data_IF_472976934370
#
_entry.id   IF_472976934370
#
_cell.length_a   1.000
_cell.length_b   1.000
_cell.length_c   1.000
_cell.angle_alpha   90.00
_cell.angle_beta   90.00
_cell.angle_gamma   90.00
#
_symmetry.space_group_name_H-M   'P 1'
#
loop_
_entity.id
_entity.type
_entity.pdbx_description
1 polymer ?
#
# COMPACT_ATOMS: atom_id res chain seq x y z
N UNK A 1 -78.72 -5.46 -19.97
CA UNK A 1 -77.70 -6.36 -20.83
C UNK A 1 -76.73 -5.44 -21.03
N UNK A 2 -75.41 -5.22 -20.19
CA UNK A 2 -74.22 -3.92 -20.13
C UNK A 2 -73.80 -4.49 -21.44
N UNK A 3 -73.23 -3.87 -21.95
CA UNK A 3 -71.69 -3.37 -22.97
C UNK A 3 -71.11 -2.35 -22.71
N UNK A 4 -69.69 -2.36 -22.09
CA UNK A 4 -69.11 -1.97 -21.91
C UNK A 4 -68.09 -0.93 -22.09
N UNK A 5 -67.71 0.61 -21.89
CA UNK A 5 -66.80 1.28 -22.70
C UNK A 5 -65.49 0.78 -22.80
N UNK A 6 -64.49 0.29 -23.74
CA UNK A 6 -63.54 0.47 -23.64
C UNK A 6 -62.67 1.42 -24.96
N UNK A 7 -61.73 2.34 -23.96
CA UNK A 7 -60.70 3.13 -24.82
C UNK A 7 -59.88 2.55 -25.83
N UNK A 8 -58.97 2.93 -27.16
CA UNK A 8 -58.30 2.72 -27.86
C UNK A 8 -56.89 2.87 -26.89
N UNK A 9 -55.87 1.41 -27.05
CA UNK A 9 -55.03 1.61 -26.61
C UNK A 9 -53.50 2.64 -27.35
N UNK A 10 -52.80 3.02 -26.52
CA UNK A 10 -51.75 3.87 -26.60
C UNK A 10 -50.75 3.95 -27.50
N UNK A 11 -50.47 4.67 -28.35
CA UNK A 11 -48.95 4.31 -29.14
C UNK A 11 -48.09 3.59 -28.44
N UNK A 12 -47.40 2.37 -29.39
CA UNK A 12 -46.13 1.19 -28.90
C UNK A 12 -45.08 2.44 -29.22
N UNK A 13 -44.57 2.95 -28.31
CA UNK A 13 -43.20 3.60 -28.72
C UNK A 13 -41.97 2.55 -29.33
N UNK A 14 -41.28 3.09 -30.59
CA UNK A 14 -40.64 2.63 -31.22
C UNK A 14 -39.09 1.75 -30.19
N UNK A 15 -38.42 1.43 -30.43
CA UNK A 15 -37.19 0.58 -29.80
C UNK A 15 -36.44 2.12 -30.46
N UNK A 16 -34.86 2.24 -29.62
CA UNK A 16 -34.44 2.81 -29.88
C UNK A 16 -33.36 2.23 -30.65
N UNK A 17 -32.53 3.50 -31.65
CA UNK A 17 -31.69 3.00 -32.61
C UNK A 17 -30.49 1.55 -32.39
N UNK A 18 -30.62 0.95 -32.48
CA UNK A 18 -29.15 -0.18 -32.48
C UNK A 18 -27.92 0.50 -32.54
N UNK A 19 -27.05 0.81 -32.09
CA UNK A 19 -26.09 1.14 -32.30
C UNK A 19 -25.42 0.51 -33.04
N UNK A 20 -23.62 0.80 -33.58
CA UNK A 20 -23.59 -0.18 -34.14
C UNK A 20 -22.51 -1.20 -33.48
N UNK A 21 -22.28 -2.39 -34.09
CA UNK A 21 -21.65 -3.23 -33.25
C UNK A 21 -20.48 -3.31 -33.74
N UNK A 22 -19.42 -2.51 -32.83
CA UNK A 22 -18.07 -2.24 -33.26
C UNK A 22 -17.36 -3.94 -32.86
N UNK A 23 -16.57 -4.34 -33.93
CA UNK A 23 -15.87 -5.73 -34.19
C UNK A 23 -15.38 -6.11 -32.95
N UNK A 24 -15.87 -7.21 -32.46
CA UNK A 24 -15.14 -8.46 -31.97
C UNK A 24 -13.43 -8.55 -31.92
N UNK A 25 -12.88 -7.90 -31.19
CA UNK A 25 -11.34 -8.69 -31.28
C UNK A 25 -11.33 -9.32 -29.83
N UNK A 26 -11.07 -10.70 -29.89
CA UNK A 26 -10.77 -12.14 -28.60
C UNK A 26 -10.01 -11.56 -27.51
N UNK A 27 -10.37 -11.65 -26.46
CA UNK A 27 -9.96 -11.74 -25.62
C UNK A 27 -10.20 -10.68 -24.59
N UNK A 28 -11.17 -9.24 -24.26
CA UNK A 28 -12.01 -9.20 -22.83
C UNK A 28 -13.25 -8.94 -22.40
N UNK A 29 -13.51 -9.88 -21.57
CA UNK A 29 -14.13 -10.05 -20.47
C UNK A 29 -14.77 -8.25 -20.48
N UNK A 30 -16.39 -8.38 -20.25
CA UNK A 30 -17.27 -7.40 -20.26
C UNK A 30 -16.69 -6.01 -19.70
N UNK A 31 -16.58 -4.81 -20.46
CA UNK A 31 -15.98 -3.83 -19.31
C UNK A 31 -17.38 -3.26 -18.78
N UNK A 32 -17.44 -3.39 -17.91
CA UNK A 32 -19.04 -3.09 -17.03
C UNK A 32 -18.29 -2.03 -16.42
N UNK A 33 -19.21 -0.60 -16.84
CA UNK A 33 -18.44 0.76 -15.79
C UNK A 33 -18.38 0.31 -14.68
N UNK A 34 -17.46 0.71 -13.78
CA UNK A 34 -16.97 0.76 -11.96
C UNK A 34 -18.50 0.75 -11.27
N UNK A 35 -19.58 1.92 -11.44
CA UNK A 35 -20.57 2.17 -10.68
C UNK A 35 -21.75 1.13 -10.57
N UNK A 36 -21.50 -0.12 -11.15
CA UNK A 36 -22.74 -0.73 -11.23
C UNK A 36 -22.31 -2.10 -10.67
N UNK A 37 -20.93 -2.08 -10.40
CA UNK A 37 -20.75 -2.74 -8.86
C UNK A 37 -20.17 -2.38 -7.55
N UNK A 38 -19.35 -1.56 -7.62
CA UNK A 38 -19.03 -0.98 -6.47
C UNK A 38 -19.74 0.65 -6.54
N UNK A 39 -20.27 1.11 -5.97
CA UNK A 39 -20.62 2.81 -5.93
C UNK A 39 -19.47 3.37 -5.78
N UNK A 40 -18.46 2.89 -4.82
CA UNK A 40 -17.66 3.96 -4.16
C UNK A 40 -15.95 3.45 -5.10
N UNK A 41 -16.11 3.06 -6.25
CA UNK A 41 -14.88 2.81 -7.18
C UNK A 41 -15.39 3.50 -8.42
N UNK A 42 -14.12 4.67 -8.48
CA UNK A 42 -14.26 5.96 -9.60
C UNK A 42 -13.53 5.22 -10.76
N UNK A 43 -12.73 4.04 -10.84
CA UNK A 43 -12.18 3.62 -11.67
C UNK A 43 -11.23 2.45 -11.37
N UNK A 44 -11.83 1.23 -12.36
CA UNK A 44 -11.46 -0.42 -12.39
C UNK A 44 -9.82 -0.46 -12.72
N UNK A 45 -9.60 -1.34 -12.62
CA UNK A 45 -8.20 -2.16 -13.09
C UNK A 45 -7.38 -1.56 -14.37
N UNK A 46 -8.29 -2.07 -14.90
CA UNK A 46 -8.21 -1.64 -16.68
C UNK A 46 -8.77 -0.44 -17.32
N UNK A 47 -9.52 0.29 -16.24
CA UNK A 47 -9.66 1.99 -16.77
C UNK A 47 -8.21 2.57 -16.86
N UNK A 48 -8.06 3.36 -18.87
CA UNK A 48 -7.33 4.25 -18.24
C UNK A 48 -7.60 5.40 -18.10
N UNK A 49 -7.32 6.47 -16.87
CA UNK A 49 -7.80 7.88 -16.83
C UNK A 49 -6.76 8.85 -17.76
N UNK A 50 -7.29 9.99 -17.79
CA UNK A 50 -6.26 10.77 -18.13
C UNK A 50 -4.97 10.78 -17.66
N UNK A 51 -4.00 10.88 -18.33
CA UNK A 51 -2.88 11.04 -18.08
C UNK A 51 -2.15 12.05 -17.04
N UNK A 52 -2.92 12.95 -16.97
CA UNK A 52 -2.76 14.28 -16.21
C UNK A 52 -2.91 13.65 -14.58
N UNK A 53 -4.48 12.74 -14.19
CA UNK A 53 -4.98 12.34 -12.94
C UNK A 53 -3.71 11.12 -12.92
N UNK A 54 -3.41 10.21 -13.63
CA UNK A 54 -2.33 9.06 -13.88
C UNK A 54 -1.39 9.92 -12.29
N UNK A 55 -0.66 10.75 -13.49
CA UNK A 55 0.23 11.36 -12.94
C UNK A 55 0.32 12.01 -11.86
N UNK A 56 -0.54 12.89 -11.45
CA UNK A 56 -0.84 13.30 -10.29
C UNK A 56 -1.00 12.36 -9.10
N UNK A 57 -1.56 11.29 -9.39
CA UNK A 57 -2.19 10.56 -8.20
C UNK A 57 -0.65 9.08 -7.92
N UNK A 58 0.09 9.39 -9.10
CA UNK A 58 1.53 8.68 -9.16
C UNK A 58 2.45 9.12 -7.81
N UNK A 59 2.27 10.82 -8.04
CA UNK A 59 2.68 11.49 -7.02
C UNK A 59 2.55 11.39 -5.82
N UNK A 60 1.41 11.53 -5.98
CA UNK A 60 0.55 11.24 -4.14
C UNK A 60 1.11 9.89 -3.92
N UNK A 61 0.84 9.22 -4.28
CA UNK A 61 1.20 7.23 -3.85
C UNK A 61 2.68 7.46 -3.79
N UNK A 62 3.74 8.12 -4.42
CA UNK A 62 5.02 8.23 -4.28
C UNK A 62 5.26 9.03 -2.85
N UNK A 63 4.20 10.27 -2.46
CA UNK A 63 4.58 11.13 -1.37
C UNK A 63 4.53 9.91 0.14
N UNK A 64 3.43 9.37 -0.16
CA UNK A 64 3.09 8.40 1.02
C UNK A 64 3.82 7.31 1.02
N UNK A 65 4.17 7.24 0.42
CA UNK A 65 5.35 5.81 0.50
C UNK A 65 6.58 6.02 0.89
N UNK A 66 7.19 7.77 0.30
CA UNK A 66 8.22 8.03 1.21
C UNK A 66 8.11 8.67 2.50
N UNK A 67 6.95 9.09 2.66
CA UNK A 67 6.91 9.31 4.14
C UNK A 67 6.67 7.90 5.23
N UNK A 68 6.58 6.93 4.52
CA UNK A 68 6.00 5.99 5.85
C UNK A 68 7.85 5.46 5.67
N UNK A 69 8.39 5.37 4.66
CA UNK A 69 10.11 4.95 4.22
C UNK A 69 10.73 5.78 5.44
N UNK A 70 11.11 7.40 5.08
CA UNK A 70 11.64 7.99 6.02
C UNK A 70 11.30 7.94 7.75
N UNK A 71 10.09 7.69 7.78
CA UNK A 71 9.50 7.87 9.42
C UNK A 71 10.48 6.28 9.84
N UNK A 72 9.92 4.84 8.65
CA UNK A 72 11.03 3.80 9.08
C UNK A 72 12.37 4.19 9.71
N UNK A 73 13.12 4.37 8.84
CA UNK A 73 14.47 4.83 8.70
C UNK A 73 14.47 5.78 9.77
N UNK A 74 13.86 6.89 10.21
CA UNK A 74 13.97 7.25 11.37
C UNK A 74 13.50 7.20 12.82
N UNK A 75 12.99 5.81 12.42
CA UNK A 75 12.82 4.90 14.12
C UNK A 75 13.95 3.45 14.13
N UNK A 76 14.36 3.55 13.00
CA UNK A 76 15.51 2.47 13.13
C UNK A 76 17.26 2.72 13.17
N UNK A 77 17.44 4.16 12.15
CA UNK A 77 18.53 4.01 11.95
C UNK A 77 19.39 4.43 13.16
N UNK A 78 18.44 5.72 14.31
CA UNK A 78 19.40 5.83 15.71
C UNK A 78 19.55 4.71 16.65
N UNK A 79 18.78 4.26 16.70
CA UNK A 79 18.52 2.80 17.71
C UNK A 79 19.92 2.14 17.40
N UNK A 80 20.32 1.66 16.10
CA UNK A 80 21.50 1.17 15.51
C UNK A 80 22.74 1.97 15.59
N UNK A 81 22.68 3.08 16.63
CA UNK A 81 23.98 4.18 15.78
C UNK A 81 24.70 4.68 14.77
N UNK A 82 23.68 4.74 13.70
CA UNK A 82 23.74 4.93 12.58
C UNK A 82 24.11 7.08 12.19
N UNK A 83 24.68 7.44 11.46
CA UNK A 83 24.78 8.66 11.85
C UNK A 83 23.47 9.70 10.64
N UNK A 84 23.70 10.71 10.09
CA UNK A 84 22.34 11.13 9.57
C UNK A 84 22.71 10.65 7.91
N UNK A 85 24.08 10.65 7.44
CA UNK A 85 24.63 10.11 5.95
C UNK A 85 24.39 8.67 5.94
N UNK A 86 24.45 7.64 7.44
CA UNK A 86 24.17 6.82 7.22
C UNK A 86 22.20 6.47 7.06
N UNK A 87 21.38 7.32 7.86
CA UNK A 87 19.60 7.72 7.48
C UNK A 87 19.50 7.56 5.80
N UNK A 88 20.21 8.52 5.51
CA UNK A 88 19.95 8.76 3.70
C UNK A 88 20.52 8.11 2.73
N UNK A 89 21.33 7.39 3.40
CA UNK A 89 21.60 5.99 2.88
C UNK A 89 20.98 4.76 2.90
N UNK A 90 20.26 4.39 3.90
CA UNK A 90 18.98 3.46 4.20
C UNK A 90 17.62 4.13 3.33
N UNK A 91 17.01 5.27 3.35
CA UNK A 91 15.91 5.73 2.80
C UNK A 91 16.50 5.36 1.10
N UNK A 92 17.64 5.79 0.68
CA UNK A 92 17.84 5.70 -0.82
C UNK A 92 17.57 4.31 -1.08
N UNK A 93 18.14 3.48 -0.22
CA UNK A 93 18.01 2.07 -0.36
C UNK A 93 16.76 1.12 -0.67
N UNK A 94 15.72 1.56 0.93
CA UNK A 94 14.45 1.21 0.79
C UNK A 94 13.70 1.68 -0.35
N UNK A 95 13.97 2.98 -1.03
CA UNK A 95 12.98 3.34 -2.16
C UNK A 95 13.55 2.66 -3.23
N UNK A 96 15.04 2.41 -3.88
CA UNK A 96 15.09 1.83 -4.60
C UNK A 96 14.85 0.13 -4.27
N UNK A 97 14.44 -0.37 -3.71
CA UNK A 97 14.21 -1.56 -3.70
C UNK A 97 12.49 -1.38 -3.74
N UNK A 98 12.16 -0.72 -3.14
CA UNK A 98 10.70 -0.66 -3.05
C UNK A 98 10.44 -0.14 -4.99
N UNK A 99 11.06 0.12 -5.45
CA UNK A 99 10.84 0.29 -6.56
C UNK A 99 10.95 -0.42 -7.47
N UNK A 100 12.09 -1.21 -7.66
CA UNK A 100 12.44 -2.84 -8.24
C UNK A 100 11.49 -3.79 -7.88
N UNK A 101 11.25 -4.35 -6.17
CA UNK A 101 10.08 -4.63 -6.20
C UNK A 101 9.00 -4.97 -6.44
N UNK A 102 8.40 -3.42 -6.70
CA UNK A 102 6.88 -3.02 -6.87
C UNK A 102 6.81 -3.20 -8.74
N UNK A 103 8.28 -2.77 -9.35
CA UNK A 103 8.33 -3.29 -11.11
C UNK A 103 8.18 -4.93 -11.37
N UNK A 104 8.88 -5.58 -10.08
CA UNK A 104 8.98 -7.00 -10.42
C UNK A 104 7.25 -7.43 -10.04
N UNK A 105 6.70 -6.94 -8.91
CA UNK A 105 5.78 -7.63 -8.85
C UNK A 105 4.21 -7.12 -9.92
N UNK A 106 4.08 -5.98 -10.41
CA UNK A 106 3.35 -5.51 -11.78
C UNK A 106 4.23 -6.15 -13.33
N UNK A 107 5.14 -6.52 -13.62
CA UNK A 107 5.17 -7.15 -14.94
C UNK A 107 5.36 -8.67 -14.72
N UNK A 108 5.96 -9.07 -13.57
CA UNK A 108 6.53 -10.24 -13.80
C UNK A 108 5.73 -11.10 -12.63
N UNK A 109 4.81 -10.69 -11.76
CA UNK A 109 4.21 -10.91 -10.56
C UNK A 109 2.64 -11.13 -11.09
N UNK A 110 1.99 -11.07 -10.32
CA UNK A 110 0.32 -11.14 -10.26
C UNK A 110 0.26 -10.02 -11.02
N UNK A 111 0.78 -8.99 -11.99
CA UNK A 111 0.33 -7.92 -12.47
C UNK A 111 -0.96 -7.14 -11.61
N UNK A 112 -1.03 -7.33 -10.18
CA UNK A 112 -2.19 -6.29 -9.39
C UNK A 112 -1.13 -5.22 -9.67
N UNK A 113 -2.25 -4.04 -8.99
CA UNK A 113 -1.34 -2.54 -8.86
C UNK A 113 -1.12 -2.85 -7.12
N UNK A 114 0.13 -3.56 -6.69
CA UNK A 114 0.34 -3.03 -5.69
C UNK A 114 1.88 -3.02 -5.18
N UNK A 115 1.75 -2.23 -4.76
CA UNK A 115 2.90 -1.09 -4.18
C UNK A 115 3.52 -1.80 -2.59
N UNK A 116 4.76 -2.49 -3.46
CA UNK A 116 5.60 -3.30 -2.23
C UNK A 116 6.61 -1.96 -1.11
N UNK A 117 6.48 -2.06 0.04
CA UNK A 117 7.20 -1.39 0.90
C UNK A 117 8.01 -2.51 1.80
N UNK A 118 9.12 -1.64 2.70
CA UNK A 118 9.47 -2.10 4.33
C UNK A 118 7.97 -2.44 5.06
N UNK A 119 7.99 -3.60 5.55
CA UNK A 119 7.08 -3.57 6.49
C UNK A 119 7.37 -3.23 8.15
N UNK A 120 6.51 -2.58 8.25
CA UNK A 120 6.54 -2.13 9.65
C UNK A 120 6.71 -3.41 10.90
N UNK A 121 6.03 -4.17 10.62
CA UNK A 121 6.22 -5.47 11.53
C UNK A 121 7.61 -6.09 11.87
N UNK A 122 8.78 -5.95 10.97
CA UNK A 122 10.17 -5.67 11.54
C UNK A 122 10.55 -4.93 12.18
N UNK A 123 10.14 -3.39 12.11
CA UNK A 123 10.53 -2.89 13.42
C UNK A 123 10.94 -3.40 14.78
N UNK A 124 9.82 -4.08 15.18
CA UNK A 124 10.12 -4.61 16.27
C UNK A 124 11.69 -5.27 16.97
N UNK A 125 11.32 -6.46 15.71
CA UNK A 125 12.91 -7.30 15.58
C UNK A 125 13.45 -6.83 15.33
N UNK A 126 14.12 -6.00 14.30
CA UNK A 126 15.17 -5.19 14.05
C UNK A 126 15.68 -4.29 15.51
N UNK A 127 14.65 -3.44 15.85
CA UNK A 127 15.22 -2.52 17.19
C UNK A 127 15.20 -3.60 18.31
N UNK A 128 14.82 -4.68 18.64
CA UNK A 128 15.49 -5.89 19.40
C UNK A 128 17.04 -6.47 19.49
N UNK A 129 17.10 -6.89 18.06
CA UNK A 129 18.32 -6.92 17.85
C UNK A 129 19.41 -5.71 18.03
N UNK A 130 19.03 -4.47 17.46
CA UNK A 130 20.21 -3.21 17.71
C UNK A 130 20.51 -2.95 19.04
N UNK A 131 19.22 -3.61 20.32
CA UNK A 131 19.51 -2.99 21.72
C UNK A 131 19.95 -4.18 22.23
N UNK A 132 20.48 -5.44 21.62
CA UNK A 132 21.01 -6.86 22.22
C UNK A 132 22.86 -6.15 21.75
N UNK A 133 22.68 -6.00 20.21
CA UNK A 133 24.12 -5.50 20.15
C UNK A 133 24.56 -4.22 20.29
N UNK A 134 23.79 -3.13 21.16
CA UNK A 134 23.77 -2.18 21.70
C UNK A 134 24.95 -2.63 23.05
N UNK A 135 24.03 -3.34 23.98
CA UNK A 135 24.72 -3.99 25.28
C UNK A 135 26.06 -4.69 24.59
N UNK A 136 26.79 -4.81 23.83
CA UNK A 136 28.02 -5.25 23.81
C UNK A 136 29.51 -4.12 23.51
N UNK A 137 29.78 -3.75 24.51
CA UNK A 137 30.84 -3.02 24.38
C UNK A 137 31.58 -2.48 22.88
N UNK A 138 30.76 -2.01 22.46
CA UNK A 138 31.72 -1.34 21.28
C UNK A 138 31.90 -0.05 20.98
N UNK A 139 33.36 0.03 20.80
CA UNK A 139 33.72 1.40 21.21
C UNK A 139 33.72 2.57 19.98
N UNK A 140 32.85 2.03 18.82
CA UNK A 140 33.10 3.03 17.27
C UNK A 140 31.56 2.51 16.91
N UNK A 141 30.38 3.76 17.36
CA UNK A 141 29.19 4.02 17.04
C UNK A 141 28.76 3.41 15.19
N UNK A 142 29.73 3.95 14.37
CA UNK A 142 29.71 3.16 12.65
C UNK A 142 30.11 1.63 12.67
N UNK A 143 30.38 1.00 13.13
CA UNK A 143 31.26 -0.44 13.33
C UNK A 143 29.93 -1.13 14.09
N UNK A 144 29.21 -0.21 15.25
CA UNK A 144 27.77 -0.77 15.84
C UNK A 144 27.00 -0.48 14.59
N UNK A 145 26.90 0.16 14.14
CA UNK A 145 25.47 0.59 12.61
C UNK A 145 25.69 -0.56 11.39
N UNK A 146 27.04 -0.72 11.30
CA UNK A 146 27.38 -1.59 9.92
C UNK A 146 26.87 -3.49 10.89
N UNK A 147 27.42 -3.45 11.89
CA UNK A 147 27.56 -4.82 12.80
C UNK A 147 25.47 -5.37 12.48
N UNK A 148 25.43 -4.23 13.48
CA UNK A 148 23.15 -4.32 13.54
C UNK A 148 22.89 -4.27 11.67
N UNK A 149 23.36 -3.93 11.09
CA UNK A 149 22.72 -3.61 9.86
C UNK A 149 22.46 -4.89 8.98
N UNK A 150 24.28 -5.34 9.42
CA UNK A 150 24.55 -7.04 8.47
C UNK A 150 23.79 -8.25 9.33
N UNK A 151 23.62 -8.12 10.02
CA UNK A 151 22.71 -9.21 11.11
C UNK A 151 21.29 -8.86 11.15
N UNK A 152 20.54 -7.58 10.46
CA UNK A 152 19.01 -7.60 10.90
C UNK A 152 19.19 -7.80 9.42
N UNK A 153 19.66 -7.68 8.45
CA UNK A 153 20.12 -8.29 7.26
C UNK A 153 19.85 -9.60 6.92
N UNK A 154 20.73 -10.34 7.56
CA UNK A 154 20.92 -12.06 7.74
C UNK A 154 19.36 -12.38 8.34
N UNK A 155 18.85 -11.80 9.19
CA UNK A 155 17.63 -12.17 9.65
C UNK A 155 16.57 -12.28 9.02
N UNK A 156 16.31 -11.08 8.20
CA UNK A 156 15.42 -11.06 7.43
C UNK A 156 15.60 -11.87 5.96
N UNK A 157 16.78 -12.30 5.45
CA UNK A 157 16.74 -13.07 4.41
C UNK A 157 16.61 -14.30 5.01
N UNK A 158 16.57 -15.12 5.95
CA UNK A 158 16.50 -16.31 6.55
C UNK A 158 14.82 -16.13 7.01
N UNK A 159 14.32 -15.26 7.54
CA UNK A 159 12.95 -14.87 7.42
C UNK A 159 12.21 -15.09 6.47
N UNK A 160 12.42 -14.46 5.08
CA UNK A 160 12.12 -14.26 3.75
C UNK A 160 12.13 -15.23 2.54
N UNK A 161 12.98 -16.63 3.59
CA UNK A 161 13.29 -17.91 2.94
C UNK A 161 12.20 -18.79 3.40
N UNK A 162 12.07 -19.04 4.69
CA UNK A 162 11.26 -19.12 6.00
C UNK A 162 9.60 -18.94 5.29
N UNK A 163 8.98 -17.44 5.19
CA UNK A 163 8.01 -16.98 4.70
C UNK A 163 7.96 -17.83 2.98
N UNK A 164 8.53 -17.81 2.30
CA UNK A 164 8.45 -18.20 1.00
C UNK A 164 8.07 -20.13 1.13
N UNK A 165 8.77 -20.64 1.54
CA UNK A 165 8.52 -21.87 1.72
C UNK A 165 6.88 -21.97 2.34
N UNK A 166 6.79 -21.00 3.37
CA UNK A 166 5.02 -21.33 4.57
C UNK A 166 4.20 -20.36 3.04
N UNK A 167 4.49 -19.76 2.26
CA UNK A 167 3.10 -19.47 1.45
C UNK A 167 3.28 -20.29 0.30
N UNK A 168 4.90 -20.95 -0.08
CA UNK A 168 4.44 -21.98 -0.97
C UNK A 168 3.41 -23.64 -0.47
N UNK A 169 3.56 -23.59 0.60
CA UNK A 169 2.73 -25.01 1.66
C UNK A 169 1.26 -24.37 1.69
N UNK A 170 0.00 -25.71 1.00
CA UNK A 170 -0.69 -25.54 1.34
C UNK A 170 -1.27 -25.25 2.57
N UNK A 171 -0.86 -24.95 3.47
CA UNK A 171 -0.80 -24.41 5.18
C UNK A 171 -1.15 -23.46 4.84
N UNK A 172 -0.63 -22.90 4.30
CA UNK A 172 -1.22 -21.08 4.44
C UNK A 172 -2.87 -21.02 4.21
N UNK A 173 -2.80 -21.56 2.85
CA UNK A 173 -4.90 -21.50 2.61
C UNK A 173 -5.61 -22.47 3.66
N UNK A 174 -5.01 -23.66 4.36
CA UNK A 174 -5.76 -23.77 5.53
C UNK A 174 -5.89 -23.03 6.79
N UNK A 175 -4.87 -22.47 7.44
CA UNK A 175 -4.88 -20.77 8.24
C UNK A 175 -5.39 -19.57 7.93
N UNK A 176 -5.09 -19.28 6.23
CA UNK A 176 -6.08 -18.56 5.99
C UNK A 176 -7.59 -17.92 6.19
N UNK A 177 -8.58 -19.58 6.16
CA UNK A 177 -9.42 -19.52 7.09
C UNK A 177 -10.01 -19.20 7.87
N UNK A 178 -8.84 -19.67 8.88
CA UNK A 178 -8.81 -19.37 9.96
C UNK A 178 -8.89 -18.11 10.80
N UNK A 179 -8.18 -17.06 9.60
CA UNK A 179 -7.99 -15.56 9.93
C UNK A 179 -9.65 -14.89 9.77
N UNK A 180 -10.62 -14.74 10.34
CA UNK A 180 -11.96 -14.16 10.61
C UNK A 180 -11.37 -12.58 10.66
N UNK A 181 -12.35 -11.78 9.75
CA UNK A 181 -12.02 -10.32 10.08
C UNK A 181 -12.55 -9.48 11.54
N UNK A 182 -13.03 -10.34 12.37
CA UNK A 182 -12.93 -10.07 13.63
C UNK A 182 -11.89 -10.04 14.11
N UNK A 183 -10.68 -10.83 14.06
CA UNK A 183 -9.65 -10.89 14.29
C UNK A 183 -8.48 -10.32 13.94
N UNK A 184 -8.59 -9.67 12.57
CA UNK A 184 -7.67 -9.15 11.43
C UNK A 184 -7.92 -7.52 12.01
N UNK A 185 -9.45 -7.36 12.49
CA UNK A 185 -9.40 -5.84 12.96
C UNK A 185 -8.50 -5.00 14.05
N UNK A 186 -8.68 -5.88 15.24
CA UNK A 186 -8.06 -5.32 16.01
C UNK A 186 -6.39 -5.56 15.86
N UNK A 187 -5.93 -6.12 15.16
CA UNK A 187 -4.28 -6.41 14.41
C UNK A 187 -4.09 -5.26 14.07
N UNK A 188 -5.12 -5.19 12.93
CA UNK A 188 -4.48 -4.23 12.03
C UNK A 188 -4.42 -3.02 12.96
N UNK A 189 -5.67 -2.57 13.71
CA UNK A 189 -5.73 -1.00 14.67
C UNK A 189 -4.46 -1.35 15.77
N UNK A 190 -4.14 -2.19 15.89
CA UNK A 190 -3.06 -2.14 17.14
C UNK A 190 -1.52 -1.45 16.48
N UNK A 191 -1.53 -2.11 14.93
CA UNK A 191 -0.52 -1.64 14.52
C UNK A 191 -0.23 -0.18 13.97
N UNK A 192 -1.29 0.01 13.35
CA UNK A 192 -1.79 1.62 13.43
C UNK A 192 -1.68 2.39 14.31
N UNK A 193 -2.22 2.14 15.60
CA UNK A 193 -1.76 3.06 16.48
C UNK A 193 -0.33 2.91 17.16
N UNK A 194 0.49 2.19 17.13
CA UNK A 194 1.47 2.03 17.05
C UNK A 194 2.71 2.65 16.43
N UNK A 195 1.84 2.74 15.15
CA UNK A 195 2.42 3.92 14.21
C UNK A 195 2.43 5.28 14.27
N UNK A 196 1.10 5.74 15.27
CA UNK A 196 0.42 7.11 15.01
C UNK A 196 1.50 7.16 16.50
N UNK A 197 2.10 6.52 17.35
CA UNK A 197 2.94 6.85 19.09
C UNK A 197 4.56 6.93 18.29
N UNK A 198 4.38 6.27 17.00
CA UNK A 198 6.17 6.70 16.57
C UNK A 198 6.11 8.20 15.20
N UNK A 199 5.05 8.38 14.51
CA UNK A 199 4.81 9.58 14.04
C UNK A 199 4.21 10.55 14.38
N UNK A 200 3.51 10.80 15.36
CA UNK A 200 3.26 11.94 16.53
C UNK A 200 4.37 12.61 16.88
N UNK A 201 5.06 12.23 17.58
CA UNK A 201 6.32 12.96 18.07
C UNK A 201 7.38 13.06 17.31
N UNK A 202 7.39 13.26 16.09
CA UNK A 202 8.25 13.73 15.29
C UNK A 202 7.41 15.19 14.59
N UNK A 203 6.11 14.68 14.32
CA UNK A 203 4.95 15.95 13.78
C UNK A 203 5.14 16.75 14.87
N UNK A 204 5.37 16.50 16.33
CA UNK A 204 4.82 17.70 17.22
C UNK A 204 6.43 18.60 17.48
N UNK A 205 7.33 18.06 17.32
CA UNK A 205 8.63 18.62 16.85
C UNK A 205 8.96 19.91 16.00
N UNK A 206 7.72 19.69 15.41
CA UNK A 206 7.56 20.99 14.24
C UNK A 206 6.39 21.12 14.11
N UNK A 207 5.49 21.41 14.55
CA UNK A 207 4.25 21.71 14.31
C UNK A 207 3.44 22.55 13.37
N UNK A 208 4.24 23.59 13.14
CA UNK A 208 4.11 24.79 12.35
C UNK A 208 4.20 24.59 10.81
N UNK A 209 5.23 23.87 10.35
CA UNK A 209 5.64 23.11 8.82
C UNK A 209 4.57 21.47 9.03
N UNK A 210 4.43 20.34 10.36
CA UNK A 210 4.09 19.21 9.90
C UNK A 210 2.09 19.82 9.93
N UNK A 211 1.58 20.59 10.49
CA UNK A 211 0.11 20.63 10.70
C UNK A 211 -0.19 20.83 8.99
N UNK A 212 0.64 22.10 8.23
CA UNK A 212 -0.17 22.26 7.03
C UNK A 212 0.13 21.40 6.13
N UNK A 213 1.47 20.21 6.30
CA UNK A 213 1.77 19.37 5.24
C UNK A 213 0.68 18.19 4.90
N UNK A 214 0.04 18.06 6.29
CA UNK A 214 -1.26 17.04 6.91
C UNK A 214 -2.19 17.69 6.31
N UNK A 215 -2.84 18.92 6.91
CA UNK A 215 -3.72 19.78 5.67
C UNK A 215 -3.83 19.31 4.83
N UNK A 216 -2.61 19.94 4.01
CA UNK A 216 -2.65 19.95 2.47
C UNK A 216 -2.43 18.45 1.79
N UNK A 217 -1.84 17.47 2.13
CA UNK A 217 -1.85 16.05 1.79
C UNK A 217 -3.50 15.84 1.90
N UNK A 218 -4.45 16.12 3.02
CA UNK A 218 -5.78 15.58 3.05
C UNK A 218 -6.61 16.06 2.07
N UNK A 219 -6.52 17.50 1.76
CA UNK A 219 -7.13 18.68 1.04
C UNK A 219 -7.19 17.88 -0.62
N UNK A 220 -5.57 17.67 -0.92
CA UNK A 220 -5.57 16.98 -2.00
C UNK A 220 -6.02 15.70 -2.39
N UNK A 221 -5.92 14.80 -1.07
CA UNK A 221 -6.79 13.71 -1.07
C UNK A 221 -8.42 13.59 -1.69
N UNK A 222 -9.22 14.62 -1.11
CA UNK A 222 -10.32 14.60 -0.88
C UNK A 222 -10.72 15.49 -2.45
N UNK A 223 -9.62 16.16 -2.70
CA UNK A 223 -10.11 17.13 -4.02
C UNK A 223 -9.83 16.17 -5.23
N UNK A 224 -9.38 15.26 -5.41
CA UNK A 224 -8.35 13.94 -6.47
C UNK A 224 -9.26 12.82 -6.33
N UNK A 225 -10.71 12.50 -4.82
CA UNK A 225 -11.47 11.53 -4.60
C UNK A 225 -12.00 11.18 -5.49
#
# INVERSE_FOLDING_TARGET
MGETNELPPPPVAAPPPMMPMQSMMVGAGAIHPPHEQFHHLNYCVHSNPSWVQVAALAFLHYLVMLGSTVMLATAIVPAMGGNAGDKARVIQSFLFMSGINTLLQTLIGTRLPTVMNASFAFVVPVLSIAKEIESNNFLNDHERFKHTMRTAQGALIVASILNMILGFSTIWGAYAKKFSPVIMTPVVCVVGLGLFQLGFPQVGKCVEIGLPMLILAVVVQQVMA
#
